data_IF_588987169658
#
_entry.id   IF_588987169658
#
_cell.length_a   1.000
_cell.length_b   1.000
_cell.length_c   1.000
_cell.angle_alpha   90.00
_cell.angle_beta   90.00
_cell.angle_gamma   90.00
#
_symmetry.space_group_name_H-M   'P 1'
#
loop_
_entity.id
_entity.type
_entity.pdbx_description
1 polymer ?
#
# COMPACT_ATOMS: atom_id res chain seq x y z
N UNK A 1 -2.37 -6.49 13.81
CA UNK A 1 -1.97 -5.98 12.41
C UNK A 1 -1.11 -6.15 11.90
N UNK A 2 -0.33 -6.19 10.86
CA UNK A 2 0.88 -6.20 10.21
C UNK A 2 1.06 -4.51 10.31
N UNK A 3 1.97 -4.62 10.41
CA UNK A 3 2.72 -2.36 10.49
C UNK A 3 2.88 -2.33 9.21
N UNK A 4 3.27 -2.93 8.34
CA UNK A 4 4.01 -2.50 6.78
C UNK A 4 2.75 -2.96 5.55
N UNK A 5 2.66 -1.62 5.36
CA UNK A 5 1.73 -1.93 4.16
C UNK A 5 2.02 -1.22 2.56
N UNK A 6 1.73 -1.66 1.41
CA UNK A 6 2.07 -1.42 0.34
C UNK A 6 0.80 -0.93 -0.77
N UNK A 7 0.71 0.06 -1.44
CA UNK A 7 0.29 1.03 -2.61
C UNK A 7 0.44 0.11 -3.57
N UNK A 8 -1.02 -0.43 -4.23
CA UNK A 8 -1.82 -1.42 -4.79
C UNK A 8 -1.67 -0.31 -6.16
N UNK A 9 -2.41 0.53 -6.16
CA UNK A 9 -3.18 1.37 -6.91
C UNK A 9 -2.87 2.82 -6.28
N UNK A 10 -2.67 3.57 -7.79
CA UNK A 10 -2.26 5.36 -7.26
C UNK A 10 -3.33 5.87 -6.81
N UNK A 11 -3.43 6.77 -5.60
CA UNK A 11 -3.78 7.61 -5.34
C UNK A 11 -3.87 8.89 -4.32
N UNK A 12 -4.27 10.12 -4.53
CA UNK A 12 -3.81 11.18 -3.71
C UNK A 12 -4.36 11.27 -2.28
N UNK A 13 -3.69 11.81 -1.40
CA UNK A 13 -4.04 12.02 -0.34
C UNK A 13 -4.11 13.50 0.15
N UNK A 14 -5.12 14.30 0.99
CA UNK A 14 -5.40 15.72 1.18
C UNK A 14 -4.62 15.87 2.30
N UNK A 15 -3.74 16.31 3.00
CA UNK A 15 -2.91 16.60 4.14
C UNK A 15 -3.24 17.70 4.74
N UNK A 16 -3.82 17.87 5.64
CA UNK A 16 -3.94 19.81 6.12
C UNK A 16 -2.65 20.07 6.87
N UNK A 17 -2.04 20.90 6.18
CA UNK A 17 -0.86 22.07 6.81
C UNK A 17 -1.73 22.92 8.34
N UNK A 18 -1.19 22.28 9.36
CA UNK A 18 -1.25 23.17 10.43
C UNK A 18 -0.29 24.70 10.65
N UNK A 19 -0.27 24.90 9.29
CA UNK A 19 1.14 26.43 8.77
C UNK A 19 0.44 27.71 9.61
N UNK A 20 0.50 28.15 10.57
CA UNK A 20 0.37 29.57 11.60
C UNK A 20 0.01 30.53 10.16
N UNK A 21 -1.24 30.83 10.10
CA UNK A 21 -1.32 32.13 8.39
C UNK A 21 -1.61 31.66 7.30
N UNK A 22 -1.66 30.59 6.96
CA UNK A 22 -2.25 30.25 5.46
C UNK A 22 -2.76 28.67 5.50
N UNK A 23 -3.80 28.28 5.03
CA UNK A 23 -4.46 27.77 4.42
C UNK A 23 -3.57 26.39 3.29
N UNK A 24 -2.56 25.98 3.82
CA UNK A 24 -2.20 25.11 3.02
C UNK A 24 -2.65 23.89 2.91
N UNK A 25 -3.28 23.94 1.12
CA UNK A 25 -3.79 21.86 0.74
C UNK A 25 -2.23 21.43 0.40
N UNK A 26 -2.05 20.23 1.54
CA UNK A 26 -0.80 19.31 0.46
C UNK A 26 -1.60 18.14 0.02
N UNK A 27 -1.26 17.63 -1.02
CA UNK A 27 -1.70 16.78 -1.54
C UNK A 27 -0.66 15.96 -1.67
N UNK A 28 -0.36 14.55 -1.62
CA UNK A 28 0.26 13.53 -1.41
C UNK A 28 0.07 12.59 -2.57
N UNK A 29 1.09 12.60 -3.69
CA UNK A 29 0.50 11.61 -4.34
C UNK A 29 1.19 9.99 -4.28
N UNK A 30 1.00 8.80 -3.90
CA UNK A 30 1.15 7.75 -3.71
C UNK A 30 0.87 7.25 -5.02
N UNK A 31 1.93 5.98 -5.28
CA UNK A 31 2.13 5.50 -6.61
C UNK A 31 2.39 3.82 -5.75
N UNK A 32 1.97 2.78 -7.07
CA UNK A 32 2.05 1.65 -6.68
C UNK A 32 3.90 1.00 -6.09
N UNK A 33 3.70 0.52 -4.74
CA UNK A 33 4.86 0.35 -4.60
C UNK A 33 5.58 0.63 -3.11
N UNK A 34 4.60 2.32 -3.21
CA UNK A 34 5.24 2.95 -2.14
C UNK A 34 4.59 1.98 -0.68
N UNK A 35 5.86 1.95 0.17
CA UNK A 35 5.66 1.33 1.57
C UNK A 35 5.06 2.35 2.60
N UNK A 36 4.42 1.85 3.49
CA UNK A 36 3.70 2.64 4.70
C UNK A 36 3.67 1.58 5.86
N UNK A 37 4.38 2.52 6.82
CA UNK A 37 4.45 2.01 8.57
C UNK A 37 3.09 2.70 9.15
N UNK A 38 2.54 1.62 9.06
CA UNK A 38 1.38 2.53 9.99
C UNK A 38 1.36 2.06 11.66
N UNK A 39 1.88 3.22 12.84
CA UNK A 39 2.73 3.06 13.60
C UNK A 39 1.26 3.23 14.73
N UNK A 40 1.87 2.45 16.05
CA UNK A 40 0.93 3.09 17.19
C UNK A 40 0.78 4.37 17.75
N UNK A 41 1.24 5.18 17.30
CA UNK A 41 1.75 6.57 17.23
C UNK A 41 0.37 7.07 17.38
N UNK A 42 -0.98 7.59 17.77
CA UNK A 42 -2.18 7.89 17.19
C UNK A 42 -2.81 9.22 18.23
N UNK A 43 -3.39 9.99 17.76
CA UNK A 43 -3.99 11.10 18.11
C UNK A 43 -5.08 11.23 18.17
N UNK A 44 -6.30 11.56 18.84
CA UNK A 44 -7.48 11.34 18.74
C UNK A 44 -7.43 13.25 18.89
N UNK A 45 -8.58 13.33 17.72
CA UNK A 45 -8.72 14.81 17.20
C UNK A 45 -10.27 14.86 17.66
N UNK A 46 -11.13 16.18 18.26
CA UNK A 46 -12.79 15.97 18.27
C UNK A 46 -13.32 16.56 16.85
N UNK A 47 -14.31 15.66 17.09
CA UNK A 47 -14.98 15.66 15.74
C UNK A 47 -14.84 14.86 14.67
N UNK A 48 -13.47 14.22 14.52
CA UNK A 48 -12.81 13.81 13.67
C UNK A 48 -12.16 12.49 14.18
N UNK A 49 -12.28 12.11 15.25
CA UNK A 49 -11.90 11.12 16.20
C UNK A 49 -10.35 10.67 15.81
N UNK A 50 -10.11 9.06 15.33
CA UNK A 50 -8.96 8.42 15.92
C UNK A 50 -7.55 8.70 14.49
N UNK A 51 -6.69 9.36 14.41
CA UNK A 51 -5.79 9.31 13.47
C UNK A 51 -4.58 8.29 13.92
N UNK A 52 -3.88 7.68 13.47
CA UNK A 52 -2.10 7.10 12.89
C UNK A 52 -1.51 8.12 12.51
N UNK A 53 0.08 7.84 12.86
CA UNK A 53 1.13 8.38 12.75
C UNK A 53 1.17 7.13 11.55
N UNK A 54 1.36 7.38 10.41
CA UNK A 54 1.94 6.96 8.95
C UNK A 54 3.28 7.42 8.76
N UNK A 55 4.25 6.71 8.48
CA UNK A 55 5.83 6.90 7.91
C UNK A 55 5.27 6.35 6.55
N UNK A 56 5.80 6.67 5.86
CA UNK A 56 5.96 6.91 4.07
C UNK A 56 7.54 6.79 3.92
N UNK A 57 7.92 5.33 3.54
CA UNK A 57 9.16 4.81 2.58
C UNK A 57 10.30 5.49 3.69
N UNK A 58 10.38 5.51 5.19
CA UNK A 58 11.19 5.45 6.03
C UNK A 58 11.81 7.26 6.23
N UNK A 59 10.71 7.53 4.73
CA UNK A 59 11.53 9.77 4.46
C UNK A 59 10.78 10.17 5.51
N UNK A 60 9.26 10.06 5.41
CA UNK A 60 8.70 10.98 5.99
C UNK A 60 7.25 11.08 6.93
N UNK A 61 6.98 11.34 7.01
CA UNK A 61 5.56 10.98 8.07
C UNK A 61 4.20 11.88 8.45
N UNK A 62 3.34 11.19 8.49
CA UNK A 62 1.89 12.34 8.71
C UNK A 62 0.66 11.35 9.34
N UNK A 63 -0.10 12.53 9.77
CA UNK A 63 -1.59 11.53 10.12
C UNK A 63 -2.83 11.00 9.23
N UNK A 64 -2.61 9.94 9.35
CA UNK A 64 -4.50 9.99 8.73
C UNK A 64 -5.47 9.71 9.67
N UNK A 65 -6.95 9.87 9.47
CA UNK A 65 -7.89 9.24 9.61
C UNK A 65 -7.99 7.87 9.70
N UNK A 66 -8.40 6.84 10.61
CA UNK A 66 -8.25 5.46 11.03
C UNK A 66 -9.26 4.90 9.76
N UNK A 67 -10.34 6.35 9.80
CA UNK A 67 -11.60 5.80 8.38
C UNK A 67 -11.11 5.75 7.15
N UNK A 68 -10.14 6.60 6.59
CA UNK A 68 -9.77 6.54 5.73
C UNK A 68 -8.98 5.72 5.24
N UNK A 69 -7.82 5.22 6.30
CA UNK A 69 -7.21 3.75 6.37
C UNK A 69 -8.17 2.39 6.00
N UNK A 70 -9.13 2.49 6.42
CA UNK A 70 -9.88 1.22 6.61
C UNK A 70 -10.72 1.31 5.13
N UNK A 71 -11.24 2.65 4.74
CA UNK A 71 -11.28 2.57 3.05
C UNK A 71 -10.53 2.23 2.39
N UNK A 72 -9.38 2.73 2.45
CA UNK A 72 -8.45 2.40 1.60
C UNK A 72 -8.03 0.73 1.33
N UNK A 73 -7.83 0.52 2.71
CA UNK A 73 -7.41 -1.59 2.99
C UNK A 73 -9.01 -2.29 2.16
N UNK A 74 -10.19 -1.92 2.71
CA UNK A 74 -11.57 -2.06 2.01
C UNK A 74 -11.40 -2.38 0.32
N UNK A 75 -11.01 -0.77 -0.01
CA UNK A 75 -11.15 -1.31 -1.79
C UNK A 75 -9.93 -1.97 -2.27
N UNK A 76 -9.13 -2.37 -1.50
CA UNK A 76 -7.94 -3.07 -2.08
C UNK A 76 -6.86 -2.25 -2.89
N UNK A 77 -7.05 -0.93 -2.56
CA UNK A 77 -5.97 0.10 -2.71
C UNK A 77 -4.52 0.31 -2.17
N UNK A 78 -4.72 -0.26 -0.84
CA UNK A 78 -3.45 -0.66 0.04
C UNK A 78 -4.00 -2.22 0.62
N UNK A 79 -2.57 -2.86 0.73
CA UNK A 79 -2.74 -4.26 1.67
C UNK A 79 -1.29 -4.24 2.38
N UNK A 80 -1.30 -5.60 3.54
CA UNK A 80 -0.65 -6.21 4.34
C UNK A 80 0.82 -6.28 3.37
N UNK A 81 2.10 -6.23 3.56
CA UNK A 81 3.08 -6.84 2.83
C UNK A 81 3.09 -8.41 2.73
N UNK A 82 2.74 -8.89 4.39
CA UNK A 82 1.66 -10.40 4.51
C UNK A 82 1.06 -10.73 3.26
N UNK A 83 0.13 -9.76 2.97
CA UNK A 83 -0.91 -10.52 2.12
C UNK A 83 -0.21 -10.16 0.91
N UNK A 84 0.14 -9.77 0.42
CA UNK A 84 1.26 -9.18 -0.84
C UNK A 84 1.75 -10.72 -1.22
N UNK A 85 2.36 -11.09 -0.04
CA UNK A 85 3.34 -12.24 -0.30
C UNK A 85 2.91 -13.67 -0.64
N UNK A 86 1.57 -14.02 0.77
CA UNK A 86 0.14 -14.92 0.25
C UNK A 86 -0.14 -14.57 -1.07
N UNK A 87 -0.47 -13.31 -1.43
CA UNK A 87 -0.93 -13.11 -2.95
C UNK A 87 -0.32 -14.23 -4.43
N UNK A 88 1.30 -13.36 -4.04
CA UNK A 88 2.11 -13.38 -5.06
C UNK A 88 2.10 -15.77 -4.65
N UNK A 89 2.50 -16.16 -3.43
CA UNK A 89 2.46 -17.07 -3.43
C UNK A 89 0.72 -17.85 -3.96
N UNK A 90 -0.15 -17.80 -3.51
CA UNK A 90 -1.35 -18.02 -4.09
C UNK A 90 -1.54 -18.39 -5.59
N UNK A 91 -0.86 -16.90 -6.44
CA UNK A 91 -1.06 -17.15 -8.08
C UNK A 91 0.27 -18.39 -8.74
N UNK A 92 1.24 -17.81 -8.14
CA UNK A 92 1.79 -19.30 -8.18
C UNK A 92 1.37 -20.79 -8.36
N UNK A 93 0.65 -21.28 -6.99
CA UNK A 93 0.19 -22.30 -7.22
C UNK A 93 -0.98 -22.32 -8.02
N UNK A 94 -1.98 -21.40 -8.56
CA UNK A 94 -2.85 -21.32 -9.15
C UNK A 94 -2.17 -21.41 -10.86
N UNK A 95 -1.06 -21.16 -11.21
CA UNK A 95 -0.38 -21.13 -12.18
C UNK A 95 0.12 -22.79 -12.79
N UNK A 96 0.41 -23.11 -11.53
CA UNK A 96 0.92 -24.73 -11.52
C UNK A 96 -0.77 -25.51 -11.67
N UNK A 97 -1.61 -25.30 -11.01
CA UNK A 97 -2.84 -25.65 -11.17
C UNK A 97 -3.14 -25.92 -12.74
N UNK A 98 -3.12 -24.34 -13.13
CA UNK A 98 -3.61 -24.33 -14.41
C UNK A 98 -2.77 -24.87 -15.55
N UNK A 99 -1.41 -25.36 -15.38
CA UNK A 99 -1.05 -26.34 -16.62
C UNK A 99 -1.17 -27.30 -16.34
N UNK A 100 -1.30 -28.13 -15.14
CA UNK A 100 -1.69 -29.12 -14.93
C UNK A 100 -3.18 -29.48 -15.65
N UNK A 101 -3.73 -28.86 -15.38
CA UNK A 101 -5.27 -28.65 -16.08
C UNK A 101 -5.48 -28.56 -17.76
N UNK A 102 -4.28 -28.25 -18.20
CA UNK A 102 -4.06 -27.52 -19.84
C UNK A 102 -5.51 -26.28 -19.74
N UNK A 103 -5.16 -25.54 -18.78
CA UNK A 103 -6.37 -24.69 -19.16
C UNK A 103 -5.18 -23.12 -19.21
N UNK A 104 -5.63 -23.08 -20.47
CA UNK A 104 -4.83 -21.64 -21.39
C UNK A 104 -5.52 -20.43 -20.37
N UNK A 105 -6.68 -20.24 -20.22
CA UNK A 105 -6.96 -18.94 -20.19
C UNK A 105 -6.93 -18.51 -18.40
N UNK A 106 -7.21 -19.32 -17.60
CA UNK A 106 -6.46 -19.52 -16.65
C UNK A 106 -5.01 -19.22 -15.71
N UNK A 107 -4.19 -19.88 -17.29
CA UNK A 107 -2.85 -19.51 -16.82
C UNK A 107 -2.39 -18.33 -16.79
N UNK A 108 -3.05 -17.60 -18.49
CA UNK A 108 -2.75 -16.32 -18.31
C UNK A 108 -2.89 -15.29 -17.83
N UNK A 109 -4.51 -15.34 -17.18
CA UNK A 109 -4.80 -14.87 -16.49
C UNK A 109 -4.31 -14.39 -15.05
N UNK A 110 -3.39 -15.62 -14.29
CA UNK A 110 -2.88 -15.83 -13.18
C UNK A 110 -1.79 -15.47 -13.45
N UNK A 111 -0.68 -15.79 -14.76
CA UNK A 111 0.59 -15.39 -14.60
C UNK A 111 0.79 -13.54 -15.14
N UNK A 112 -0.95 -13.22 -15.70
CA UNK A 112 -0.18 -11.75 -16.09
C UNK A 112 -0.35 -10.94 -14.51
N UNK A 113 -1.39 -11.27 -13.71
CA UNK A 113 -1.94 -10.62 -12.19
C UNK A 113 -0.48 -11.00 -11.22
N UNK A 114 0.57 -12.18 -11.52
CA UNK A 114 1.48 -12.61 -11.15
C UNK A 114 2.65 -11.59 -11.57
N UNK A 115 2.85 -11.19 -12.29
CA UNK A 115 3.79 -10.17 -12.92
C UNK A 115 3.45 -8.93 -12.37
N UNK A 116 1.98 -8.62 -12.21
CA UNK A 116 1.66 -6.90 -12.00
C UNK A 116 2.38 -6.69 -10.46
N UNK A 117 1.86 -7.96 -9.92
CA UNK A 117 2.00 -7.73 -7.89
C UNK A 117 3.62 -8.19 -8.01
N UNK A 118 4.40 -8.72 -8.93
CA UNK A 118 5.82 -9.53 -8.90
C UNK A 118 6.63 -7.46 -9.36
N UNK A 119 6.02 -6.30 -10.27
CA UNK A 119 6.97 -5.43 -10.12
C UNK A 119 6.38 -4.65 -8.80
N UNK A 120 5.37 -4.64 -8.46
CA UNK A 120 4.93 -3.98 -7.18
C UNK A 120 5.83 -4.32 -5.86
N UNK A 121 6.41 -5.70 -5.91
CA UNK A 121 7.31 -6.12 -4.97
C UNK A 121 8.84 -5.49 -5.33
N UNK A 122 9.17 -5.38 -6.39
CA UNK A 122 10.19 -5.70 -6.88
C UNK A 122 10.32 -3.62 -6.40
N UNK A 123 9.39 -2.85 -6.84
CA UNK A 123 9.54 -1.20 -6.74
C UNK A 123 10.17 -1.13 -5.08
N UNK A 124 8.91 -1.98 -4.03
CA UNK A 124 9.75 -1.96 -3.02
C UNK A 124 11.26 -1.98 -2.65
N UNK A 125 11.85 -2.87 -3.19
CA UNK A 125 13.32 -3.10 -2.82
C UNK A 125 14.29 -2.14 -3.36
N UNK A 126 13.51 -1.42 -4.17
CA UNK A 126 14.71 -0.49 -5.57
C UNK A 126 15.07 1.04 -4.50
N UNK A 127 14.26 0.93 -3.59
CA UNK A 127 14.63 2.26 -2.79
C UNK A 127 15.55 1.96 -1.73
N UNK A 128 16.21 1.21 -1.88
CA UNK A 128 17.59 0.59 -0.43
C UNK A 128 18.57 0.68 -1.04
N UNK A 129 18.78 0.97 -2.38
CA UNK A 129 20.28 1.38 -3.19
C UNK A 129 20.75 2.46 -3.57
N UNK A 130 20.06 3.48 -2.87
CA UNK A 130 20.60 4.85 -2.98
C UNK A 130 21.21 5.50 -1.61
N UNK A 131 21.74 5.29 -1.35
CA UNK A 131 22.78 5.39 0.34
C UNK A 131 24.01 5.31 0.03
N UNK A 132 24.47 5.84 -1.11
CA UNK A 132 26.28 6.19 -0.65
C UNK A 132 26.80 7.16 -0.95
#
# INVERSE_FOLDING_TARGET
MDKNHVILEPFQHQVSCCCPGQKHLHMIDFFPGDVWTITDERKYVDCLGWHFLIVVNEEYQFFMQVADIEELYSTGTICSILDLDLRINHLGFKINEALDAHDRESFLSFADELSCVQEIKNKMNTEDVHAY
#
